data_IF_142580244923
#
_entry.id   IF_142580244923
#
_cell.length_a   1.000
_cell.length_b   1.000
_cell.length_c   1.000
_cell.angle_alpha   90.00
_cell.angle_beta   90.00
_cell.angle_gamma   90.00
#
_symmetry.space_group_name_H-M   'P 1'
#
loop_
_entity.id
_entity.type
_entity.pdbx_description
1 polymer ?
#
# COMPACT_ATOMS: atom_id res chain seq x y z
N UNK A 1 -15.64 -15.15 -15.03
CA UNK A 1 -14.82 -13.96 -15.71
C UNK A 1 -14.71 -12.82 -14.90
N UNK A 2 -13.51 -13.13 -13.44
CA UNK A 2 -11.79 -13.12 -14.61
C UNK A 2 -11.90 -11.78 -14.71
N UNK A 3 -11.36 -10.67 -13.36
CA UNK A 3 -10.75 -9.49 -13.33
C UNK A 3 -10.14 -9.24 -12.15
N UNK A 4 -8.54 -9.94 -12.27
CA UNK A 4 -7.31 -9.41 -11.92
C UNK A 4 -7.47 -7.77 -11.87
N UNK A 5 -7.61 -7.13 -11.01
CA UNK A 5 -7.73 -5.61 -10.68
C UNK A 5 -6.43 -5.40 -10.85
N UNK A 6 -5.63 -5.53 -11.66
CA UNK A 6 -4.04 -4.34 -11.92
C UNK A 6 -4.11 -3.10 -12.04
N UNK A 7 -4.04 -2.63 -11.16
CA UNK A 7 -4.12 -0.64 -11.37
C UNK A 7 -2.68 -0.71 -11.68
N UNK A 8 -2.26 -0.33 -12.75
CA UNK A 8 -0.35 0.22 -12.80
C UNK A 8 -0.89 1.73 -13.40
N UNK A 9 0.02 2.28 -12.10
CA UNK A 9 -0.61 4.05 -11.60
C UNK A 9 0.26 4.71 -13.19
N UNK A 10 -1.23 4.98 -14.17
CA UNK A 10 -0.56 6.06 -14.38
C UNK A 10 -1.43 7.26 -14.25
N UNK A 11 -2.31 6.92 -13.03
CA UNK A 11 -3.09 8.51 -12.90
C UNK A 11 -3.58 8.51 -11.08
N UNK A 12 -2.89 7.45 -10.21
CA UNK A 12 -3.21 7.50 -8.82
C UNK A 12 -2.33 8.26 -7.73
N UNK A 13 -3.17 9.59 -7.48
CA UNK A 13 -2.98 10.58 -6.44
C UNK A 13 -3.18 9.84 -5.42
N UNK A 14 -3.30 10.63 -4.49
CA UNK A 14 -3.72 10.82 -3.01
C UNK A 14 -5.64 10.48 -2.90
N UNK A 15 -5.71 11.34 -4.22
CA UNK A 15 -8.04 11.65 -3.87
C UNK A 15 -8.10 9.99 -4.68
N UNK A 16 -7.54 9.70 -5.58
CA UNK A 16 -7.32 8.30 -6.32
C UNK A 16 -7.22 7.12 -5.23
N UNK A 17 -6.42 7.35 -4.53
CA UNK A 17 -6.25 5.91 -3.17
C UNK A 17 -7.77 5.86 -2.30
N UNK A 18 -7.95 7.35 -2.28
CA UNK A 18 -9.07 7.97 -0.72
C UNK A 18 -10.37 7.17 -1.39
N UNK A 19 -10.85 7.33 -2.86
CA UNK A 19 -12.08 6.79 -3.94
C UNK A 19 -11.83 4.91 -4.07
N UNK A 20 -10.53 4.71 -4.21
CA UNK A 20 -10.14 2.92 -4.08
C UNK A 20 -10.53 2.50 -2.79
N UNK A 21 -10.46 3.18 -1.37
CA UNK A 21 -10.09 2.47 0.01
C UNK A 21 -11.82 2.51 -0.30
N UNK A 22 -12.64 3.49 -0.42
CA UNK A 22 -13.85 3.65 -0.07
C UNK A 22 -14.93 2.58 -0.92
N UNK A 23 -14.21 1.95 -2.25
CA UNK A 23 -14.99 1.26 -2.68
C UNK A 23 -14.70 -0.03 -2.99
N UNK A 24 -13.43 -0.02 -2.74
CA UNK A 24 -12.65 -1.78 -3.10
C UNK A 24 -11.96 -2.41 -2.03
N UNK A 25 -12.66 -3.02 -0.88
CA UNK A 25 -12.73 -3.77 0.02
C UNK A 25 -12.09 -5.24 -0.68
N UNK A 26 -12.15 -5.36 -1.93
CA UNK A 26 -11.73 -7.14 -2.35
C UNK A 26 -9.82 -6.54 -3.11
N UNK A 27 -9.58 -5.38 -3.03
CA UNK A 27 -7.65 -5.24 -3.10
C UNK A 27 -6.89 -6.16 -2.56
N UNK A 28 -7.01 -7.17 -3.60
CA UNK A 28 -5.55 -7.98 -3.03
C UNK A 28 -3.81 -7.97 -3.96
N UNK A 29 -3.88 -6.38 -4.93
CA UNK A 29 -2.68 -6.00 -5.45
C UNK A 29 -2.64 -4.64 -5.41
N UNK A 30 -1.61 -3.83 -4.91
CA UNK A 30 -1.66 -2.44 -4.72
C UNK A 30 0.11 -2.60 -5.60
N UNK A 31 0.50 -1.71 -6.15
CA UNK A 31 1.49 -0.94 -6.43
C UNK A 31 1.32 0.62 -7.19
N UNK A 32 2.09 0.78 -5.93
CA UNK A 32 2.35 2.71 -6.10
C UNK A 32 3.81 3.12 -6.03
N UNK A 33 4.80 2.25 -6.35
CA UNK A 33 5.89 2.09 -6.53
C UNK A 33 6.61 3.59 -7.23
N UNK A 34 7.65 4.23 -6.55
CA UNK A 34 7.75 5.82 -7.05
C UNK A 34 7.09 7.00 -6.68
N UNK A 35 6.04 6.91 -6.41
CA UNK A 35 5.22 7.88 -6.52
C UNK A 35 5.03 8.41 -4.92
N UNK A 36 5.87 9.90 -5.30
CA UNK A 36 6.42 10.74 -3.92
C UNK A 36 5.30 11.61 -4.06
N UNK A 37 3.95 11.85 -4.89
CA UNK A 37 3.19 12.70 -4.35
C UNK A 37 2.09 12.22 -3.67
N UNK A 38 2.58 10.62 -2.92
CA UNK A 38 1.41 10.09 -2.54
C UNK A 38 1.54 9.97 -1.22
N UNK A 39 1.04 10.42 0.02
CA UNK A 39 0.91 10.76 1.43
C UNK A 39 1.29 9.61 1.88
N UNK A 40 2.10 9.06 2.99
CA UNK A 40 1.76 8.28 4.07
C UNK A 40 0.44 7.83 4.42
N UNK A 41 -0.38 9.13 4.96
CA UNK A 41 -1.74 8.97 5.03
C UNK A 41 -2.91 8.23 4.20
N UNK A 42 -2.72 8.82 2.81
CA UNK A 42 -3.61 7.84 1.96
C UNK A 42 -3.08 6.34 1.80
N UNK A 43 -1.67 5.79 1.93
CA UNK A 43 -1.41 4.57 2.10
C UNK A 43 -2.08 3.87 3.46
N UNK A 44 -2.14 4.90 4.16
CA UNK A 44 -2.61 3.43 5.39
C UNK A 44 -4.08 3.71 5.50
N UNK A 45 -5.01 4.61 4.52
CA UNK A 45 -6.13 4.49 4.55
C UNK A 45 -6.41 3.21 3.19
N UNK A 46 -5.52 3.01 2.65
CA UNK A 46 -6.04 1.73 1.51
C UNK A 46 -5.97 0.57 2.27
N UNK A 47 -4.57 0.45 3.07
CA UNK A 47 -4.37 -0.88 4.14
C UNK A 47 -5.00 -0.93 5.01
N UNK A 48 -5.85 -0.05 5.82
CA UNK A 48 -7.03 -0.41 6.44
C UNK A 48 -8.06 -0.68 5.91
N UNK A 49 -7.90 -0.29 4.39
CA UNK A 49 -9.37 -0.62 3.98
C UNK A 49 -9.47 -2.13 3.38
N UNK A 50 -8.46 -2.66 2.96
CA UNK A 50 -7.84 -3.60 1.91
C UNK A 50 -7.37 -4.89 3.08
N UNK A 51 -8.18 -5.83 3.74
CA UNK A 51 -8.12 -6.30 4.54
C UNK A 51 -7.32 -8.00 3.69
N UNK A 52 -7.58 -8.26 2.35
CA UNK A 52 -7.56 -9.00 1.14
C UNK A 52 -6.14 -8.67 0.73
N UNK A 53 -5.68 -8.01 0.88
CA UNK A 53 -4.40 -7.63 0.39
C UNK A 53 -3.25 -8.79 0.45
N UNK A 54 -2.37 -8.83 -0.78
CA UNK A 54 -1.60 -9.92 -0.40
C UNK A 54 -0.25 -9.82 -1.58
N UNK A 55 -0.37 -8.45 -2.09
CA UNK A 55 0.73 -8.17 -2.57
C UNK A 55 0.78 -6.09 -2.39
N UNK A 56 2.28 -5.39 -2.28
CA UNK A 56 2.33 -4.36 -1.84
C UNK A 56 3.34 -3.88 -2.43
N UNK A 57 3.60 -3.09 -2.87
CA UNK A 57 4.76 -2.62 -3.43
C UNK A 57 4.56 -0.86 -3.56
N UNK A 58 5.29 -0.12 -2.70
CA UNK A 58 5.22 1.16 -2.31
C UNK A 58 7.27 1.23 -2.41
N UNK A 59 7.59 0.98 -3.03
CA UNK A 59 8.99 1.05 -3.76
C UNK A 59 9.30 2.95 -3.85
N UNK A 60 10.20 3.43 -2.77
CA UNK A 60 10.29 4.93 -3.37
C UNK A 60 9.17 5.90 -2.71
N UNK A 61 8.27 5.54 -2.01
CA UNK A 61 7.18 6.00 -1.12
C UNK A 61 8.08 6.54 0.37
N UNK A 62 7.20 8.00 0.60
CA UNK A 62 7.89 8.65 1.88
C UNK A 62 6.69 7.84 3.29
N UNK A 63 7.44 6.56 3.38
CA UNK A 63 6.49 6.01 4.57
C UNK A 63 7.36 6.08 6.44
N UNK A 64 6.58 6.12 7.48
CA UNK A 64 7.58 5.36 8.44
C UNK A 64 7.22 4.44 9.06
N UNK A 65 7.55 3.75 10.17
CA UNK A 65 7.31 2.79 11.05
C UNK A 65 5.81 2.78 11.47
N UNK A 66 4.67 3.79 11.30
CA UNK A 66 3.20 3.56 11.52
C UNK A 66 2.29 3.05 10.57
N UNK A 67 3.40 3.00 8.83
CA UNK A 67 2.80 2.15 8.04
C UNK A 67 3.19 0.46 8.45
N UNK A 68 4.14 0.33 8.37
CA UNK A 68 4.96 -0.95 9.11
C UNK A 68 4.12 -2.27 9.81
N UNK A 69 3.86 -1.28 11.29
CA UNK A 69 2.75 -1.57 12.30
C UNK A 69 1.44 -2.01 11.69
N UNK A 70 1.03 -1.05 10.46
CA UNK A 70 0.01 -1.43 10.01
C UNK A 70 -0.54 -2.59 9.25
N UNK A 71 0.81 -2.31 8.61
CA UNK A 71 0.72 -3.70 7.65
C UNK A 71 0.55 -4.63 8.34
N UNK A 72 1.28 -5.24 8.98
CA UNK A 72 1.58 -6.35 10.17
C UNK A 72 0.31 -6.54 10.89
N UNK A 73 -0.30 -5.37 10.99
CA UNK A 73 -1.48 -5.77 12.03
C UNK A 73 -3.02 -5.81 11.14
N UNK A 74 -2.92 -5.39 9.98
CA UNK A 74 -3.97 -5.65 9.23
C UNK A 74 -4.11 -6.46 7.76
N UNK A 75 -2.96 -6.50 6.96
CA UNK A 75 -2.65 -7.39 5.73
C UNK A 75 -2.40 -8.81 6.40
N UNK A 76 -3.28 -9.18 7.21
CA UNK A 76 -2.53 -10.85 7.60
C UNK A 76 -2.70 -11.76 6.19
N UNK A 77 -3.08 -11.39 4.95
CA UNK A 77 -3.14 -12.43 3.92
C UNK A 77 -1.88 -12.10 3.21
N UNK A 78 -1.04 -10.99 3.62
CA UNK A 78 0.19 -10.46 2.57
C UNK A 78 1.42 -11.53 2.17
N UNK A 79 1.68 -11.69 1.11
CA UNK A 79 2.28 -12.36 0.82
C UNK A 79 3.90 -12.45 -0.03
N UNK A 80 3.69 -10.78 -0.15
CA UNK A 80 4.91 -10.27 -1.28
C UNK A 80 4.43 -8.47 -0.36
N UNK A 81 5.58 -8.18 0.46
CA UNK A 81 6.29 -6.28 0.38
C UNK A 81 7.55 -6.15 -0.52
N UNK A 82 7.49 -4.97 -0.57
CA UNK A 82 8.52 -4.24 -1.47
C UNK A 82 8.17 -2.77 -1.06
N UNK A 83 9.80 -2.79 0.21
CA UNK A 83 9.86 -1.88 0.46
C UNK A 83 11.26 -0.74 0.03
N UNK A 84 11.99 -1.41 -0.88
CA UNK A 84 12.84 -0.49 -1.26
C UNK A 84 12.85 0.85 -1.32
N UNK A 85 14.41 1.54 -0.89
CA UNK A 85 14.12 2.85 -1.07
C UNK A 85 12.95 3.67 -0.52
N UNK A 86 12.81 2.95 1.22
CA UNK A 86 11.73 3.97 1.54
C UNK A 86 12.69 4.08 2.85
N UNK A 87 13.47 4.56 3.06
CA UNK A 87 14.71 5.39 3.94
C UNK A 87 14.23 6.03 5.15
N UNK A 88 12.87 6.22 5.48
CA UNK A 88 12.25 6.51 6.78
C UNK A 88 11.59 5.44 7.87
N UNK A 89 12.16 3.99 7.38
CA UNK A 89 11.82 3.13 7.83
C UNK A 89 13.22 2.26 9.11
N UNK A 90 12.66 2.23 10.08
CA UNK A 90 13.61 1.85 11.31
C UNK A 90 14.01 0.36 11.02
N UNK A 91 15.35 0.01 10.88
CA UNK A 91 15.90 -1.66 10.72
C UNK A 91 14.63 -2.41 12.15
N UNK A 92 14.59 -1.93 13.05
CA UNK A 92 13.44 -2.60 13.79
C UNK A 92 11.73 -3.30 13.36
N UNK A 93 11.78 -1.78 12.47
CA UNK A 93 10.31 -2.30 11.87
C UNK A 93 10.16 -3.50 11.15
N UNK A 94 11.33 -3.92 10.64
CA UNK A 94 11.20 -5.03 9.04
C UNK A 94 11.71 -6.48 9.91
N UNK A 95 12.42 -6.21 11.04
CA UNK A 95 12.58 -7.28 11.32
C UNK A 95 11.72 -8.38 12.38
#
# INVERSE_FOLDING_TARGET
>A
SGGVRYFRGLEVDDEGLWRIAKSCHKLEYLNIAYRIEITEHSICGIIRSSPKLQHLDITFCEITNITIKEIASLCLNLKYLNLEWCDNISKEAIN
#
